data_IF_707334535308
#
_entry.id   IF_707334535308
#
_cell.length_a   1.000
_cell.length_b   1.000
_cell.length_c   1.000
_cell.angle_alpha   90.00
_cell.angle_beta   90.00
_cell.angle_gamma   90.00
#
_symmetry.space_group_name_H-M   'P 1'
#
loop_
_entity.id
_entity.type
_entity.pdbx_description
1 polymer ?
#
# COMPACT_ATOMS: atom_id res chain seq x y z
N UNK A 1 -35.80 35.25 -69.18
CA UNK A 1 -36.52 35.79 -67.64
C UNK A 1 -36.13 37.02 -67.38
N UNK A 2 -37.40 38.05 -66.96
CA UNK A 2 -36.81 39.46 -66.34
C UNK A 2 -35.80 39.46 -64.81
N UNK A 3 -36.17 40.61 -64.49
CA UNK A 3 -35.77 41.87 -64.73
C UNK A 3 -35.08 42.99 -63.31
N UNK A 4 -34.47 43.80 -63.37
CA UNK A 4 -34.17 44.69 -62.57
C UNK A 4 -33.35 44.45 -61.46
N UNK A 5 -32.01 45.42 -60.99
CA UNK A 5 -31.94 46.87 -60.38
C UNK A 5 -32.06 47.41 -58.56
N UNK A 6 -31.33 47.56 -57.91
CA UNK A 6 -31.77 48.68 -56.93
C UNK A 6 -30.44 48.68 -55.68
N UNK A 7 -29.33 49.23 -56.19
CA UNK A 7 -29.13 50.39 -55.10
C UNK A 7 -29.25 51.06 -53.52
N UNK A 8 -28.80 51.01 -52.56
CA UNK A 8 -27.89 51.97 -52.64
C UNK A 8 -27.37 51.55 -51.10
N UNK A 9 -26.25 52.92 -50.32
CA UNK A 9 -25.72 52.56 -48.83
C UNK A 9 -26.04 53.49 -47.51
N UNK A 10 -25.63 53.30 -46.63
CA UNK A 10 -25.15 54.29 -45.24
C UNK A 10 -24.59 53.86 -44.39
N UNK A 11 -23.35 54.35 -44.01
CA UNK A 11 -22.82 55.70 -43.60
C UNK A 11 -23.23 55.42 -41.99
N UNK A 12 -22.62 55.67 -40.65
CA UNK A 12 -21.55 56.62 -40.41
C UNK A 12 -20.48 56.26 -38.67
N UNK A 13 -19.38 57.07 -38.78
CA UNK A 13 -18.86 57.07 -37.40
C UNK A 13 -18.70 58.48 -36.62
N UNK A 14 -18.78 58.07 -35.21
CA UNK A 14 -18.95 59.00 -34.44
C UNK A 14 -17.89 58.44 -32.85
N UNK A 15 -16.69 58.46 -32.53
CA UNK A 15 -15.86 59.50 -31.56
C UNK A 15 -16.24 59.35 -30.38
N UNK A 16 -14.93 59.02 -29.45
CA UNK A 16 -14.61 59.46 -28.14
C UNK A 16 -15.17 60.45 -27.34
N UNK A 17 -15.24 59.37 -25.75
CA UNK A 17 -14.84 60.46 -24.44
C UNK A 17 -14.44 59.62 -23.33
N UNK A 18 -13.74 60.18 -23.01
CA UNK A 18 -12.80 60.05 -21.81
C UNK A 18 -13.67 60.53 -20.39
N UNK A 19 -13.89 59.61 -19.32
CA UNK A 19 -14.24 60.35 -18.18
C UNK A 19 -13.39 59.32 -17.14
N UNK A 20 -12.21 60.22 -16.26
CA UNK A 20 -11.74 59.64 -14.73
C UNK A 20 -13.19 60.34 -13.94
N UNK A 21 -13.20 59.65 -13.19
CA UNK A 21 -13.35 60.11 -11.53
C UNK A 21 -13.77 58.89 -10.66
N UNK A 22 -12.26 59.20 -9.84
CA UNK A 22 -12.10 59.09 -8.87
C UNK A 22 -13.41 59.47 -7.61
N UNK A 23 -13.72 58.77 -6.84
CA UNK A 23 -14.43 59.25 -5.51
C UNK A 23 -14.33 58.18 -3.96
N UNK A 24 -12.92 59.22 -3.53
CA UNK A 24 -12.70 58.82 -1.54
C UNK A 24 -14.16 58.91 -1.13
N UNK A 25 -15.03 58.77 -0.27
CA UNK A 25 -14.33 59.12 1.28
C UNK A 25 -15.40 58.85 2.32
N UNK A 26 -15.03 58.14 3.44
CA UNK A 26 -15.72 58.57 4.66
C UNK A 26 -16.66 57.45 5.54
N UNK A 27 -16.14 56.94 6.75
CA UNK A 27 -16.76 56.35 7.56
C UNK A 27 -18.11 57.07 8.10
N UNK A 28 -19.11 56.05 8.65
CA UNK A 28 -19.38 56.21 9.92
C UNK A 28 -20.83 55.73 10.45
N UNK A 29 -20.86 54.37 11.43
CA UNK A 29 -21.89 54.20 12.44
C UNK A 29 -22.86 54.34 12.16
N UNK A 30 -23.73 52.97 12.08
CA UNK A 30 -25.17 52.48 12.88
C UNK A 30 -25.86 51.18 12.14
N UNK A 31 -26.84 50.02 13.32
CA UNK A 31 -26.32 49.17 13.56
C UNK A 31 -28.07 48.55 13.55
N UNK A 32 -27.54 46.63 13.34
CA UNK A 32 -28.93 45.75 13.34
C UNK A 32 -29.43 45.26 11.84
N UNK A 33 -29.85 43.81 11.92
CA UNK A 33 -28.99 42.69 11.98
C UNK A 33 -29.49 41.82 10.80
N UNK A 34 -29.21 40.13 11.05
CA UNK A 34 -29.00 39.37 10.02
C UNK A 34 -28.17 39.38 8.59
N UNK A 35 -27.17 38.76 8.75
CA UNK A 35 -27.02 37.37 8.40
C UNK A 35 -25.91 36.08 9.74
N UNK A 36 -26.31 35.35 10.19
CA UNK A 36 -25.36 34.47 10.92
C UNK A 36 -25.28 33.31 9.65
N UNK A 37 -23.82 34.00 8.97
CA UNK A 37 -23.26 32.74 7.64
C UNK A 37 -22.14 32.02 8.65
N UNK A 38 -22.75 31.25 9.68
CA UNK A 38 -21.72 29.81 9.58
C UNK A 38 -20.48 30.41 9.10
N UNK A 39 -18.89 30.23 10.06
CA UNK A 39 -18.12 29.85 10.04
C UNK A 39 -18.39 28.85 11.24
N UNK A 40 -18.58 27.70 11.34
CA UNK A 40 -18.09 26.46 11.97
C UNK A 40 -16.71 26.07 12.23
N UNK A 41 -16.54 26.78 13.25
CA UNK A 41 -15.00 26.06 13.71
C UNK A 41 -15.14 24.65 13.18
N UNK A 42 -14.33 24.11 11.98
CA UNK A 42 -14.79 22.41 11.88
C UNK A 42 -13.17 22.55 13.06
N UNK A 43 -13.39 21.75 13.96
CA UNK A 43 -12.81 20.97 15.13
C UNK A 43 -11.09 20.86 14.40
N UNK A 44 -10.60 21.49 15.88
CA UNK A 44 -8.92 20.91 15.91
C UNK A 44 -9.03 19.70 16.02
N UNK A 45 -9.38 18.76 15.29
CA UNK A 45 -8.60 17.44 15.60
C UNK A 45 -6.73 17.66 15.19
N UNK A 46 -6.06 17.10 15.29
CA UNK A 46 -4.68 17.47 15.28
C UNK A 46 -4.07 17.06 13.75
N UNK A 47 -5.17 17.30 12.66
CA UNK A 47 -4.87 16.91 11.22
C UNK A 47 -3.56 17.53 11.02
N UNK A 48 -2.84 16.30 10.90
CA UNK A 48 -0.96 17.31 10.19
C UNK A 48 -1.46 17.74 9.12
N UNK A 49 -0.65 18.92 8.88
CA UNK A 49 -0.96 19.71 7.45
C UNK A 49 -0.94 18.56 6.24
N UNK A 50 -1.67 18.68 5.04
CA UNK A 50 -1.60 17.52 4.20
C UNK A 50 -1.56 18.34 3.14
N UNK A 51 -1.04 17.97 1.51
CA UNK A 51 -0.79 18.78 0.56
C UNK A 51 -1.16 17.83 -0.64
N UNK A 52 -0.73 17.72 -2.16
CA UNK A 52 -1.20 17.20 -2.54
C UNK A 52 0.09 16.98 -3.71
N UNK A 53 0.15 15.98 -4.34
CA UNK A 53 1.46 16.13 -5.32
C UNK A 53 0.57 15.53 -6.50
N UNK A 54 1.23 15.24 -7.31
CA UNK A 54 0.56 14.62 -8.93
C UNK A 54 2.02 13.84 -9.34
N UNK A 55 1.25 12.27 -9.45
CA UNK A 55 2.33 11.49 -9.39
C UNK A 55 2.30 10.38 -11.02
N UNK A 56 3.06 10.95 -11.83
CA UNK A 56 2.58 10.51 -13.12
C UNK A 56 3.19 8.69 -13.12
N UNK A 57 2.47 7.90 -13.46
CA UNK A 57 2.84 6.95 -13.15
C UNK A 57 2.52 5.62 -14.37
N UNK A 58 2.86 5.98 -15.69
CA UNK A 58 2.76 5.23 -17.04
C UNK A 58 3.11 3.74 -16.91
N UNK A 59 4.05 3.68 -15.97
CA UNK A 59 4.80 2.53 -15.95
C UNK A 59 4.22 1.39 -15.03
N UNK A 60 2.87 1.66 -14.53
CA UNK A 60 1.78 0.69 -13.94
C UNK A 60 1.05 0.54 -14.85
N UNK A 61 0.06 1.42 -15.57
CA UNK A 61 -0.97 1.16 -17.17
C UNK A 61 -0.40 2.25 -17.91
N UNK A 62 -0.66 2.31 -19.13
CA UNK A 62 -0.64 2.83 -20.28
C UNK A 62 -1.33 4.30 -20.26
N UNK A 63 -2.86 3.76 -19.87
CA UNK A 63 -3.79 5.03 -20.01
C UNK A 63 -3.81 5.93 -18.40
N UNK A 64 -2.54 5.25 -17.76
CA UNK A 64 -2.40 6.38 -16.72
C UNK A 64 -1.56 7.26 -16.88
N UNK A 65 -1.84 8.63 -16.96
CA UNK A 65 -1.03 9.63 -17.23
C UNK A 65 -0.90 9.69 -15.83
N UNK A 66 -1.30 10.78 -14.93
CA UNK A 66 -1.27 10.84 -13.43
C UNK A 66 -2.45 10.71 -12.55
N UNK A 67 -2.07 10.55 -11.26
CA UNK A 67 -2.64 10.34 -10.25
C UNK A 67 -2.29 11.78 -9.20
N UNK A 68 -3.79 12.42 -8.99
CA UNK A 68 -3.32 13.40 -7.65
C UNK A 68 -3.40 12.60 -5.96
N UNK A 69 -2.82 12.79 -5.37
CA UNK A 69 -2.38 12.20 -4.11
C UNK A 69 -2.21 13.13 -3.01
N UNK A 70 -3.64 12.82 -1.93
CA UNK A 70 -3.55 14.12 -0.61
C UNK A 70 -2.56 13.45 0.12
N UNK A 71 -1.23 13.74 0.59
CA UNK A 71 -0.32 13.12 1.64
C UNK A 71 0.18 14.08 2.08
N UNK A 72 0.67 13.99 3.36
CA UNK A 72 1.20 14.37 5.19
C UNK A 72 2.41 14.91 4.18
N UNK A 73 3.21 15.85 5.30
CA UNK A 73 4.44 15.92 5.20
C UNK A 73 5.67 15.11 5.40
N UNK A 74 5.02 13.63 6.63
CA UNK A 74 5.98 12.74 6.32
C UNK A 74 5.54 11.84 5.67
N UNK A 75 4.75 11.81 4.63
CA UNK A 75 4.51 10.43 4.09
C UNK A 75 5.50 10.36 3.21
N UNK A 76 6.17 8.97 3.24
CA UNK A 76 7.54 8.75 2.38
C UNK A 76 7.28 8.10 0.95
N UNK A 77 8.24 7.99 -0.04
CA UNK A 77 8.18 7.55 -1.21
C UNK A 77 7.75 6.37 -1.37
N UNK A 78 7.80 5.48 -0.14
CA UNK A 78 7.41 3.82 -0.04
C UNK A 78 6.68 3.61 0.32
N UNK A 79 5.60 4.88 1.17
CA UNK A 79 4.11 4.76 1.58
C UNK A 79 3.46 5.22 0.06
N UNK A 80 3.83 6.06 -0.79
CA UNK A 80 3.90 6.82 -2.22
C UNK A 80 3.51 5.51 -2.99
N UNK A 81 5.00 4.87 -3.36
CA UNK A 81 4.41 3.58 -4.19
C UNK A 81 3.53 2.73 -3.64
N UNK A 82 3.53 2.39 -1.98
CA UNK A 82 2.53 0.99 -1.89
C UNK A 82 1.06 1.72 -2.13
N UNK A 83 0.59 2.63 -1.72
CA UNK A 83 -0.57 3.29 -1.99
C UNK A 83 -1.03 3.39 -3.54
N UNK A 84 0.07 4.25 -4.60
CA UNK A 84 -0.50 3.74 -6.29
C UNK A 84 -0.73 1.82 -6.12
N UNK A 85 0.26 1.58 -5.78
CA UNK A 85 -0.42 -0.22 -6.21
C UNK A 85 -1.48 -0.58 -5.23
N UNK A 86 -1.86 -0.46 -4.13
CA UNK A 86 -3.10 -0.57 -3.75
C UNK A 86 -4.39 0.09 -4.57
N UNK A 87 -4.25 1.36 -4.62
CA UNK A 87 -5.41 2.27 -5.70
C UNK A 87 -5.46 1.40 -6.88
N UNK A 88 -4.57 1.23 -7.50
CA UNK A 88 -4.87 0.34 -8.85
C UNK A 88 -5.02 -1.33 -8.76
N UNK A 89 -5.29 -1.52 -7.59
CA UNK A 89 -5.49 -2.90 -7.68
C UNK A 89 -3.79 -4.20 -7.98
N UNK A 90 -3.17 -3.57 -7.61
CA UNK A 90 -1.35 -4.01 -8.38
C UNK A 90 -0.61 -4.35 -6.93
N UNK A 91 -1.43 -4.95 -5.97
CA UNK A 91 -0.59 -5.80 -4.61
C UNK A 91 -0.15 -6.99 -4.48
N UNK A 92 -0.23 -7.52 -5.64
CA UNK A 92 0.39 -8.91 -6.11
C UNK A 92 1.65 -8.69 -7.03
N UNK A 93 2.11 -6.86 -7.15
CA UNK A 93 3.80 -6.84 -7.47
C UNK A 93 4.25 -6.42 -6.79
N UNK A 94 5.63 -6.78 -6.95
CA UNK A 94 6.82 -6.43 -5.95
C UNK A 94 7.13 -4.87 -5.77
N UNK A 95 6.87 -4.02 -4.33
CA UNK A 95 6.68 -2.39 -4.43
C UNK A 95 8.18 -2.60 -4.17
N UNK A 96 9.45 -3.02 -3.96
CA UNK A 96 10.39 -3.06 -4.04
C UNK A 96 11.40 -2.40 -5.30
N UNK A 97 9.94 -3.37 -6.74
CA UNK A 97 10.48 -2.78 -8.17
C UNK A 97 10.02 -1.25 -8.19
N UNK A 98 9.57 -0.73 -7.43
CA UNK A 98 9.12 0.91 -7.93
C UNK A 98 10.03 1.72 -7.03
N UNK A 99 10.26 3.01 -7.43
CA UNK A 99 10.94 4.08 -6.88
C UNK A 99 10.56 5.42 -7.29
N UNK A 100 10.43 6.30 -6.54
CA UNK A 100 9.93 7.79 -7.60
C UNK A 100 11.12 8.69 -7.91
N UNK A 101 11.16 9.14 -8.95
CA UNK A 101 11.52 10.28 -9.45
C UNK A 101 11.28 11.96 -9.59
N UNK A 102 11.96 12.70 -9.12
CA UNK A 102 11.51 14.06 -8.96
C UNK A 102 12.25 15.15 -10.16
N UNK A 103 11.31 15.54 -11.16
CA UNK A 103 11.59 16.69 -11.70
C UNK A 103 11.95 18.12 -11.06
N UNK A 104 13.29 18.47 -11.28
CA UNK A 104 13.64 19.76 -10.87
C UNK A 104 13.85 21.23 -11.76
N UNK A 105 13.83 21.77 -12.11
CA UNK A 105 14.16 23.18 -13.08
C UNK A 105 14.89 23.66 -12.29
N UNK A 106 16.21 24.38 -12.96
CA UNK A 106 17.21 25.27 -12.28
C UNK A 106 17.30 26.27 -13.07
N UNK A 107 16.61 27.02 -12.65
CA UNK A 107 15.80 28.41 -13.29
C UNK A 107 17.37 29.16 -13.91
N UNK A 108 18.34 29.45 -12.98
CA UNK A 108 19.39 30.37 -13.71
C UNK A 108 19.83 29.69 -14.64
N UNK A 109 19.98 28.16 -15.31
CA UNK A 109 20.77 27.66 -16.67
C UNK A 109 19.45 27.18 -16.94
N UNK A 110 18.39 26.85 -16.91
CA UNK A 110 17.10 26.41 -17.68
C UNK A 110 16.98 25.05 -17.81
N UNK A 111 17.81 24.51 -17.15
CA UNK A 111 18.46 23.19 -17.23
C UNK A 111 17.45 22.04 -16.31
N UNK A 112 16.62 21.34 -16.80
CA UNK A 112 15.73 20.12 -16.39
C UNK A 112 16.56 19.07 -16.09
N UNK A 113 16.40 18.52 -14.58
CA UNK A 113 17.20 17.83 -14.18
C UNK A 113 16.11 16.55 -13.43
N UNK A 114 16.82 15.43 -13.45
CA UNK A 114 15.53 14.39 -13.07
C UNK A 114 16.51 13.74 -11.61
N UNK A 115 16.04 13.88 -10.28
CA UNK A 115 16.71 13.26 -9.39
C UNK A 115 15.88 11.78 -8.60
N UNK A 116 16.51 10.73 -8.67
CA UNK A 116 16.09 9.38 -8.29
C UNK A 116 15.68 9.79 -7.18
N UNK A 117 14.55 9.19 -6.08
CA UNK A 117 14.37 9.44 -4.96
C UNK A 117 14.12 8.72 -3.91
N UNK A 118 14.83 8.60 -2.67
CA UNK A 118 15.29 7.28 -2.03
C UNK A 118 13.74 7.05 -1.21
N UNK A 119 13.91 5.79 -1.02
CA UNK A 119 12.49 4.97 -0.35
C UNK A 119 11.48 6.03 1.09
N UNK A 120 12.82 6.73 1.78
CA UNK A 120 12.55 7.25 3.04
C UNK A 120 12.33 8.44 2.51
N UNK A 121 12.19 9.56 1.49
CA UNK A 121 12.75 11.44 0.74
C UNK A 121 11.12 10.92 1.42
N UNK A 122 10.66 12.49 1.97
CA UNK A 122 9.39 12.99 1.88
C UNK A 122 8.90 14.05 0.57
N UNK A 123 7.88 13.66 -0.40
CA UNK A 123 7.92 14.53 -1.78
C UNK A 123 7.25 15.38 -1.14
N UNK A 124 6.00 15.58 -0.13
CA UNK A 124 5.68 16.95 0.27
C UNK A 124 6.66 18.20 0.76
N UNK A 125 7.55 17.71 1.72
CA UNK A 125 8.81 18.51 2.17
C UNK A 125 9.59 18.90 0.72
N UNK A 126 9.95 17.66 -0.02
CA UNK A 126 10.66 18.11 -1.32
C UNK A 126 10.20 19.39 -2.41
N UNK A 127 8.58 18.85 -2.33
CA UNK A 127 7.99 19.88 -3.70
C UNK A 127 7.24 21.36 -2.59
N UNK A 128 7.74 21.21 -1.59
CA UNK A 128 7.73 22.68 -0.17
C UNK A 128 9.11 23.39 -0.83
N UNK A 129 9.99 23.18 -1.07
CA UNK A 129 11.37 23.60 -1.09
C UNK A 129 11.34 24.04 -2.99
N UNK A 130 10.45 23.80 -3.37
CA UNK A 130 10.24 24.40 -5.49
C UNK A 130 9.21 25.62 -5.23
N UNK A 131 9.54 26.00 -6.18
CA UNK A 131 8.20 27.03 -6.69
C UNK A 131 7.38 26.21 -7.27
N UNK A 132 6.32 27.07 -6.71
CA UNK A 132 4.41 26.44 -7.23
C UNK A 132 4.29 25.75 -8.67
N UNK A 133 4.16 24.65 -8.37
CA UNK A 133 4.17 24.20 -10.44
C UNK A 133 5.60 23.40 -10.45
N UNK A 134 6.49 23.98 -10.43
CA UNK A 134 7.65 23.48 -10.99
C UNK A 134 8.37 21.73 -10.39
N UNK A 135 7.76 21.27 -9.84
CA UNK A 135 8.06 19.62 -9.19
C UNK A 135 7.23 18.81 -10.28
N UNK A 136 8.11 17.98 -10.46
CA UNK A 136 7.10 16.55 -11.55
C UNK A 136 7.45 15.15 -11.07
N UNK A 137 7.01 14.79 -10.33
CA UNK A 137 6.67 13.14 -9.47
C UNK A 137 6.66 12.15 -10.74
N UNK A 138 7.64 11.16 -10.67
CA UNK A 138 6.74 9.95 -11.85
C UNK A 138 7.80 8.89 -10.95
N UNK A 139 6.36 8.01 -11.31
CA UNK A 139 7.10 6.24 -10.93
C UNK A 139 7.65 5.69 -11.88
N UNK A 140 8.88 5.01 -11.19
CA UNK A 140 9.53 4.09 -12.13
C UNK A 140 9.77 3.40 -11.76
N UNK A 141 10.10 2.08 -12.51
CA UNK A 141 10.58 0.83 -12.41
C UNK A 141 11.89 0.50 -12.40
N UNK A 142 12.83 -0.74 -11.81
CA UNK A 142 14.13 -1.10 -11.32
C UNK A 142 14.08 -2.05 -12.13
N UNK A 143 15.12 -2.72 -12.33
CA UNK A 143 15.34 -4.21 -13.20
C UNK A 143 14.88 -5.33 -11.56
N UNK A 144 14.33 -6.54 -12.14
CA UNK A 144 14.34 -7.81 -10.95
C UNK A 144 14.69 -8.84 -12.00
N UNK A 145 14.23 -9.82 -11.22
CA UNK A 145 14.18 -10.94 -11.79
C UNK A 145 13.31 -12.31 -11.23
N UNK A 146 13.43 -12.97 -12.28
CA UNK A 146 12.08 -14.08 -12.21
C UNK A 146 12.33 -15.14 -11.10
N UNK A 147 11.76 -15.17 -9.79
CA UNK A 147 11.66 -16.62 -8.95
C UNK A 147 10.19 -17.45 -9.01
N UNK A 148 11.15 -18.73 -9.18
CA UNK A 148 9.84 -19.71 -8.93
C UNK A 148 9.71 -20.49 -7.67
N UNK A 149 8.48 -20.49 -7.26
CA UNK A 149 7.88 -20.73 -6.01
C UNK A 149 6.84 -21.88 -6.02
N UNK A 150 6.91 -23.11 -5.34
CA UNK A 150 6.26 -23.83 -5.13
C UNK A 150 5.19 -23.70 -4.34
N UNK A 151 4.04 -23.52 -4.52
CA UNK A 151 2.77 -22.78 -3.75
C UNK A 151 1.45 -23.87 -3.49
N UNK A 152 1.75 -25.16 -3.99
CA UNK A 152 0.52 -26.10 -3.55
C UNK A 152 -0.24 -26.00 -2.39
N UNK A 153 0.61 -25.22 -1.21
CA UNK A 153 -0.02 -25.20 -0.12
C UNK A 153 -0.61 -23.97 -0.21
N UNK A 154 -0.77 -23.02 -0.67
CA UNK A 154 -1.76 -21.84 -0.76
C UNK A 154 -2.80 -22.43 -2.12
N UNK A 155 -2.69 -22.86 -3.20
CA UNK A 155 -3.19 -23.45 -4.17
C UNK A 155 -3.14 -24.50 -4.44
N UNK A 156 -4.42 -25.27 -3.99
CA UNK A 156 -3.89 -27.03 -4.29
C UNK A 156 -4.01 -27.56 -5.37
N UNK A 157 -3.02 -28.17 -6.33
CA UNK A 157 -2.69 -28.41 -7.85
C UNK A 157 -2.19 -27.71 -8.60
N UNK A 158 -1.27 -26.56 -8.33
CA UNK A 158 -0.55 -25.25 -8.33
C UNK A 158 0.69 -26.33 -8.78
N UNK A 159 1.04 -26.02 -10.00
CA UNK A 159 2.63 -26.64 -9.94
C UNK A 159 3.69 -25.65 -9.97
N UNK A 160 3.79 -24.46 -9.67
CA UNK A 160 4.43 -23.24 -9.20
C UNK A 160 3.90 -21.73 -9.51
N UNK A 161 4.69 -21.03 -8.90
CA UNK A 161 3.88 -19.17 -9.18
C UNK A 161 5.00 -18.53 -9.52
N UNK A 162 5.19 -18.43 -11.14
CA UNK A 162 6.22 -17.22 -10.83
C UNK A 162 6.38 -15.59 -10.77
N UNK A 163 7.36 -15.59 -9.72
CA UNK A 163 6.85 -13.72 -9.46
C UNK A 163 8.45 -13.21 -10.19
N UNK A 164 8.05 -11.63 -10.45
CA UNK A 164 9.04 -10.97 -10.74
C UNK A 164 9.46 -10.26 -9.65
N UNK A 165 10.40 -9.91 -8.82
CA UNK A 165 11.08 -9.15 -7.73
C UNK A 165 12.40 -8.74 -7.99
N UNK A 166 12.55 -7.83 -7.25
CA UNK A 166 13.39 -6.96 -6.59
C UNK A 166 14.74 -7.79 -5.83
N UNK A 167 15.97 -7.31 -6.43
CA UNK A 167 17.15 -8.35 -5.44
C UNK A 167 17.00 -7.56 -3.56
N UNK A 168 16.16 -6.57 -4.05
CA UNK A 168 16.01 -6.15 -2.27
C UNK A 168 15.05 -6.87 -1.53
N UNK A 169 14.62 -7.22 -2.51
CA UNK A 169 12.78 -8.27 -1.23
C UNK A 169 13.12 -9.68 -0.68
N UNK A 170 12.61 -9.05 0.59
CA UNK A 170 13.01 -10.27 1.69
C UNK A 170 12.26 -11.60 1.54
N UNK A 171 12.41 -12.76 1.60
CA UNK A 171 11.09 -13.71 2.11
C UNK A 171 9.96 -13.29 2.56
N UNK A 172 9.69 -12.54 4.05
CA UNK A 172 8.45 -12.26 4.32
C UNK A 172 7.88 -11.64 3.22
N UNK A 173 8.56 -10.46 2.66
CA UNK A 173 7.80 -9.40 1.71
C UNK A 173 7.50 -10.54 0.32
N UNK A 174 8.17 -11.55 0.08
CA UNK A 174 8.08 -12.76 -1.21
C UNK A 174 6.82 -13.42 -0.68
N UNK A 175 6.39 -13.98 0.39
CA UNK A 175 5.40 -14.42 0.88
C UNK A 175 4.39 -13.82 1.27
N UNK A 176 4.49 -12.55 1.50
CA UNK A 176 3.42 -11.35 1.40
C UNK A 176 2.24 -11.07 0.17
N UNK A 177 3.81 -11.12 -1.00
CA UNK A 177 3.70 -10.82 -2.53
C UNK A 177 2.78 -12.28 -3.03
N UNK A 178 3.14 -13.50 -2.56
CA UNK A 178 2.34 -14.38 -2.96
C UNK A 178 1.10 -14.48 -2.45
N UNK A 179 0.78 -14.37 -1.10
CA UNK A 179 -0.26 -14.72 -0.23
C UNK A 179 -1.48 -13.05 -1.34
N UNK A 180 -0.91 -11.91 -1.46
CA UNK A 180 -1.70 -11.20 -2.25
C UNK A 180 -2.31 -11.82 -3.77
N UNK A 181 -1.14 -12.56 -4.36
CA UNK A 181 -1.54 -13.24 -5.51
C UNK A 181 -3.17 -14.14 -5.69
N UNK A 182 -3.03 -14.82 -4.22
CA UNK A 182 -4.82 -15.53 -4.21
C UNK A 182 -5.55 -14.72 -3.08
N UNK A 183 -5.68 -13.75 -3.08
CA UNK A 183 -6.37 -12.68 -1.78
C UNK A 183 -6.07 -13.25 -0.85
N UNK A 184 -5.10 -13.74 0.08
CA UNK A 184 -5.07 -14.63 1.28
C UNK A 184 -5.12 -13.34 2.51
N UNK A 185 -5.84 -13.74 2.78
CA UNK A 185 -5.89 -13.05 4.64
C UNK A 185 -4.73 -13.70 5.71
N UNK A 186 -4.54 -14.65 4.97
CA UNK A 186 -3.35 -15.02 6.08
C UNK A 186 -2.16 -14.56 6.22
N UNK A 187 -1.75 -14.82 7.50
CA UNK A 187 -0.38 -13.81 7.69
C UNK A 187 1.04 -14.30 7.42
N UNK A 188 1.67 -13.82 7.15
CA UNK A 188 3.10 -13.92 6.53
C UNK A 188 3.94 -15.09 7.43
N UNK A 189 4.00 -14.99 9.16
CA UNK A 189 4.43 -15.92 9.82
C UNK A 189 3.81 -17.55 10.01
N UNK A 190 2.31 -17.42 9.38
CA UNK A 190 1.97 -18.78 8.97
C UNK A 190 2.68 -19.98 7.90
N UNK A 191 3.79 -19.13 7.19
CA UNK A 191 4.04 -20.02 6.31
C UNK A 191 6.01 -19.42 6.54
N UNK A 192 6.82 -20.88 5.48
CA UNK A 192 8.19 -20.09 5.93
C UNK A 192 8.69 -20.94 4.56
N UNK A 193 9.79 -19.80 3.55
CA UNK A 193 10.38 -20.40 2.47
C UNK A 193 11.24 -21.23 2.53
N UNK A 194 11.69 -22.26 1.78
CA UNK A 194 12.85 -23.36 1.92
C UNK A 194 13.45 -23.00 0.62
N UNK A 195 14.50 -23.24 0.12
CA UNK A 195 15.21 -23.94 -0.75
C UNK A 195 15.63 -25.30 -0.77
N UNK A 196 15.23 -26.22 -1.88
CA UNK A 196 15.27 -27.44 -1.65
C UNK A 196 16.09 -27.52 -2.63
N UNK A 197 16.97 -28.52 -2.89
CA UNK A 197 18.00 -29.31 -3.73
C UNK A 197 17.64 -30.83 -4.43
N UNK A 198 17.34 -30.92 -5.25
CA UNK A 198 16.30 -32.39 -5.92
C UNK A 198 17.77 -33.43 -5.75
N UNK A 199 18.91 -32.57 -6.34
CA UNK A 199 20.44 -33.57 -6.76
C UNK A 199 21.19 -33.91 -5.14
N UNK A 200 20.43 -33.50 -4.28
CA UNK A 200 21.32 -33.88 -3.24
C UNK A 200 19.93 -34.41 -1.71
N UNK A 201 18.78 -34.28 -2.23
CA UNK A 201 17.71 -34.56 -1.14
C UNK A 201 17.52 -33.48 -0.03
N UNK A 202 18.22 -32.89 -0.07
CA UNK A 202 18.60 -31.93 0.63
C UNK A 202 17.79 -30.13 0.18
N UNK A 203 17.40 -29.56 2.20
CA UNK A 203 16.60 -28.63 1.95
C UNK A 203 16.77 -27.75 3.60
N UNK A 204 16.56 -26.43 2.87
CA UNK A 204 17.12 -25.53 4.01
C UNK A 204 15.90 -24.42 4.29
N UNK A 205 15.62 -24.35 5.51
CA UNK A 205 14.73 -23.07 5.66
C UNK A 205 15.35 -22.00 5.61
N UNK A 206 14.87 -20.82 5.10
CA UNK A 206 15.41 -19.68 5.08
C UNK A 206 14.95 -18.70 5.77
N UNK A 207 15.92 -18.05 5.82
CA UNK A 207 15.53 -16.57 6.93
C UNK A 207 14.62 -15.63 6.86
N UNK A 208 13.67 -14.92 7.20
CA UNK A 208 12.52 -13.95 6.99
C UNK A 208 13.50 -12.98 6.27
N UNK A 209 14.86 -12.68 6.60
CA UNK A 209 15.58 -11.66 6.13
C UNK A 209 16.16 -11.49 4.67
N UNK A 210 16.27 -13.32 4.51
CA UNK A 210 17.29 -13.47 3.45
C UNK A 210 16.49 -13.05 2.22
N UNK A 211 17.71 -12.97 1.04
CA UNK A 211 16.37 -12.00 -0.31
C UNK A 211 16.58 -13.04 -1.69
N UNK A 212 15.83 -14.21 -1.62
CA UNK A 212 15.18 -14.91 -2.63
C UNK A 212 16.10 -14.89 -4.39
N UNK A 213 16.13 -13.65 -4.51
CA UNK A 213 16.93 -13.46 -5.46
C UNK A 213 18.50 -13.73 -5.69
N UNK A 214 18.94 -13.18 -4.49
CA UNK A 214 20.16 -13.67 -4.25
C UNK A 214 20.40 -15.12 -3.84
N UNK A 215 19.53 -15.31 -3.28
CA UNK A 215 19.59 -17.00 -3.15
C UNK A 215 19.69 -17.56 -4.02
N UNK A 216 19.20 -17.43 -4.91
CA UNK A 216 18.60 -18.38 -6.58
C UNK A 216 20.20 -17.85 -7.39
N UNK A 217 20.95 -16.64 -7.27
CA UNK A 217 21.51 -16.22 -7.90
C UNK A 217 23.17 -16.99 -7.47
N UNK A 218 23.25 -17.62 -5.67
CA UNK A 218 24.12 -18.80 -5.43
C UNK A 218 24.07 -20.07 -5.95
N UNK A 219 23.17 -20.76 -6.63
CA UNK A 219 22.51 -21.98 -6.68
C UNK A 219 23.44 -22.55 -7.52
N UNK A 220 24.44 -23.87 -7.48
CA UNK A 220 25.31 -24.05 -8.85
C UNK A 220 24.51 -25.18 -9.59
N UNK A 221 24.98 -24.49 -10.78
CA UNK A 221 24.19 -24.89 -11.84
C UNK A 221 24.26 -26.47 -11.98
N UNK A 222 24.86 -27.39 -11.72
CA UNK A 222 25.04 -28.66 -11.81
C UNK A 222 23.83 -29.22 -10.84
N UNK A 223 23.09 -28.34 -9.85
CA UNK A 223 21.99 -28.79 -8.93
C UNK A 223 20.82 -28.29 -9.55
N UNK A 224 19.53 -28.83 -9.22
CA UNK A 224 18.47 -28.84 -9.72
C UNK A 224 17.72 -27.86 -8.24
N UNK A 225 17.98 -26.87 -8.36
CA UNK A 225 17.20 -26.42 -7.06
C UNK A 225 15.93 -25.60 -7.52
N UNK A 226 14.66 -25.30 -6.06
CA UNK A 226 14.15 -24.41 -6.61
C UNK A 226 13.50 -24.39 -4.65
N UNK A 227 12.40 -23.14 -5.03
CA UNK A 227 11.71 -22.62 -4.05
C UNK A 227 10.70 -23.33 -3.47
N UNK A 228 10.18 -23.68 -2.02
CA UNK A 228 9.24 -24.21 -1.25
C UNK A 228 8.37 -23.63 -0.65
N UNK A 229 6.78 -22.99 -0.71
CA UNK A 229 6.54 -22.29 0.54
C UNK A 229 5.74 -23.34 1.13
N UNK A 230 6.18 -23.63 2.88
CA UNK A 230 5.25 -24.45 3.45
C UNK A 230 4.50 -23.98 4.93
N UNK A 231 3.42 -24.40 5.13
CA UNK A 231 2.72 -24.13 6.40
C UNK A 231 3.52 -24.12 8.06
N UNK A 232 3.59 -23.24 8.76
CA UNK A 232 3.75 -23.70 10.02
C UNK A 232 3.07 -23.95 10.81
N UNK A 233 3.00 -25.25 11.14
CA UNK A 233 2.02 -25.65 11.99
C UNK A 233 2.12 -25.24 13.62
N UNK A 234 3.42 -24.73 13.84
CA UNK A 234 3.31 -24.24 15.83
C UNK A 234 2.80 -22.60 15.56
N UNK A 235 2.55 -22.37 14.54
CA UNK A 235 1.92 -20.88 14.31
C UNK A 235 0.31 -20.96 15.24
N UNK A 236 0.88 -21.02 16.84
CA UNK A 236 -0.78 -20.48 17.69
C UNK A 236 -1.20 -19.40 17.14
N UNK A 237 -2.09 -19.04 16.67
CA UNK A 237 -3.07 -17.44 16.05
C UNK A 237 -3.19 -17.33 17.37
N UNK A 238 -3.06 -15.87 17.62
CA UNK A 238 -2.65 -15.02 18.91
C UNK A 238 -3.92 -14.78 18.99
N UNK A 239 -5.15 -16.21 19.28
CA UNK A 239 -6.80 -15.24 19.39
C UNK A 239 -6.70 -14.52 20.32
N UNK A 240 -7.18 -13.55 20.68
CA UNK A 240 -7.48 -12.56 21.62
C UNK A 240 -8.60 -13.15 22.43
N UNK A 241 -8.33 -14.40 23.13
CA UNK A 241 -9.76 -14.32 24.25
C UNK A 241 -8.88 -13.73 25.65
N UNK A 242 -8.64 -12.59 25.57
CA UNK A 242 -8.62 -12.32 26.83
C UNK A 242 -10.27 -12.52 27.45
N UNK A 243 -10.16 -13.75 28.23
CA UNK A 243 -11.41 -14.27 29.20
C UNK A 243 -10.94 -12.61 30.40
N UNK A 244 -11.79 -11.94 30.78
CA UNK A 244 -11.81 -11.19 31.67
C UNK A 244 -12.44 -11.89 32.94
N UNK A 245 -11.34 -12.06 33.12
CA UNK A 245 -12.07 -13.11 34.87
C UNK A 245 -12.87 -12.22 35.53
N UNK A 246 -14.33 -12.00 35.80
CA UNK A 246 -14.58 -10.61 36.64
C UNK A 246 -13.92 -11.23 38.42
N UNK A 247 -13.49 -10.12 38.57
CA UNK A 247 -12.99 -10.37 40.17
C UNK A 247 -13.94 -9.99 40.81
N UNK A 248 -14.50 -11.58 41.43
CA UNK A 248 -15.70 -11.41 42.90
C UNK A 248 -14.61 -10.91 44.23
N UNK A 249 -15.42 -10.08 44.81
CA UNK A 249 -14.74 -9.71 45.84
C UNK A 249 -14.85 -11.14 46.64
N UNK A 250 -13.98 -11.75 47.23
CA UNK A 250 -14.27 -12.42 48.47
C UNK A 250 -14.91 -12.17 49.66
N UNK A 251 -15.97 -13.16 49.83
CA UNK A 251 -16.75 -12.86 51.25
C UNK A 251 -15.71 -13.72 52.14
N UNK A 252 -15.25 -13.83 52.96
CA UNK A 252 -14.97 -14.69 54.24
C UNK A 252 -15.74 -15.68 55.34
N UNK A 253 -14.98 -17.05 55.18
CA UNK A 253 -15.64 -17.72 56.43
C UNK A 253 -15.25 -19.35 55.87
N UNK A 254 -15.69 -20.30 57.16
CA UNK A 254 -13.84 -20.82 57.18
C UNK A 254 -13.74 -22.08 57.19
N UNK A 255 -12.29 -22.82 57.51
CA UNK A 255 -11.71 -24.07 57.82
C UNK A 255 -12.50 -25.09 58.09
N UNK A 256 -12.38 -26.52 58.01
CA UNK A 256 -13.02 -27.57 58.48
C UNK A 256 -11.86 -28.86 57.78
N UNK A 257 -10.87 -29.40 58.53
CA UNK A 257 -11.00 -30.51 58.18
C UNK A 257 -10.55 -31.49 57.18
N UNK A 258 -9.03 -32.28 57.01
CA UNK A 258 -8.67 -33.87 57.21
C UNK A 258 -10.04 -34.65 56.14
N UNK A 259 -9.07 -35.06 55.42
CA UNK A 259 -9.11 -36.77 55.22
C UNK A 259 -8.40 -37.36 53.90
N UNK A 260 -7.38 -37.69 54.15
CA UNK A 260 -6.51 -38.52 52.94
C UNK A 260 -7.88 -40.03 52.97
N UNK A 261 -7.79 -40.08 51.62
CA UNK A 261 -7.98 -41.74 51.66
C UNK A 261 -7.58 -41.95 49.87
N UNK A 262 -6.77 -43.13 49.46
CA UNK A 262 -6.91 -43.70 48.36
C UNK A 262 -7.67 -44.46 47.58
N UNK A 263 -8.14 -44.89 47.00
CA UNK A 263 -8.44 -46.12 46.08
C UNK A 263 -8.72 -46.28 44.41
N UNK A 264 -7.75 -47.00 43.80
CA UNK A 264 -8.00 -47.67 42.82
C UNK A 264 -9.08 -46.91 41.29
N UNK A 265 -8.36 -47.58 40.12
CA UNK A 265 -9.33 -48.06 38.78
C UNK A 265 -10.35 -48.37 38.75
N UNK A 266 -10.89 -48.52 37.69
CA UNK A 266 -11.10 -49.48 36.72
C UNK A 266 -11.14 -49.53 34.90
N UNK A 267 -9.92 -49.78 34.12
CA UNK A 267 -10.97 -49.91 32.79
C UNK A 267 -12.01 -50.01 32.21
N UNK A 268 -12.67 -49.79 31.04
CA UNK A 268 -12.74 -50.81 29.97
C UNK A 268 -12.56 -50.19 28.52
N UNK A 269 -11.91 -51.23 28.18
CA UNK A 269 -12.51 -52.25 26.83
C UNK A 269 -12.63 -51.08 25.70
N UNK A 270 -12.29 -51.25 24.38
CA UNK A 270 -12.08 -51.09 22.52
C UNK A 270 -13.37 -52.41 22.56
N UNK A 271 -14.35 -51.54 21.86
CA UNK A 271 -14.43 -53.28 20.60
C UNK A 271 -14.57 -52.81 19.43
N UNK A 272 -13.94 -53.37 18.30
CA UNK A 272 -13.78 -53.76 17.29
C UNK A 272 -14.69 -53.96 16.06
N UNK A 273 -14.43 -53.35 14.49
CA UNK A 273 -14.76 -53.80 13.54
C UNK A 273 -16.28 -53.10 12.89
N UNK A 274 -16.00 -52.82 11.47
CA UNK A 274 -16.29 -52.98 9.87
C UNK A 274 -17.68 -52.45 9.90
N UNK A 275 -18.26 -51.61 9.40
CA UNK A 275 -18.88 -51.97 7.62
C UNK A 275 -18.65 -50.78 6.69
N UNK A 276 -18.37 -51.43 5.79
CA UNK A 276 -18.44 -50.41 4.18
C UNK A 276 -19.53 -49.88 3.70
N UNK A 277 -19.91 -48.76 3.32
CA UNK A 277 -20.80 -48.60 2.02
C UNK A 277 -20.83 -47.29 1.14
N UNK A 278 -20.17 -47.44 -0.07
CA UNK A 278 -20.29 -46.60 -0.84
C UNK A 278 -21.68 -45.91 -0.69
N UNK A 279 -21.88 -44.76 -1.34
CA UNK A 279 -21.94 -43.53 -2.53
C UNK A 279 -21.61 -42.30 -3.05
#
# INVERSE_FOLDING_TARGET
MLKHVQLSPYRTRSADTFSLSSNTSYSSLSPEPLSSRSSSYSSLSDASPSTTIKVYARCLRADIEYKTLSITFQTTCREVVQSLLNKYRMRHRDPNLFYLTMEVTVRKAGVRTVLVLDEEARPAALQSCQPRGDSRFALQTRRGGLVKIYDSVLMPGSQYKSLLISCRTTVDELIQILLNCYNSKDRVEQFSLYEVCKSQESQRKLHPDDRPLEVQQRWLPSHEYHFLIRRNVDYKSRSRTKVVVPWTPSLSLPCSSRQSLSLSSPEPSHPEYENYFYI
#
